data_IF_350948748336
#
_entry.id   IF_350948748336
#
_cell.length_a   1.000
_cell.length_b   1.000
_cell.length_c   1.000
_cell.angle_alpha   90.00
_cell.angle_beta   90.00
_cell.angle_gamma   90.00
#
_symmetry.space_group_name_H-M   'P 1'
#
loop_
_entity.id
_entity.type
_entity.pdbx_description
1 polymer ?
#
# COMPACT_ATOMS: atom_id res chain seq x y z
N UNK A 1 -66.05 13.05 -11.64
CA UNK A 1 -64.89 12.01 -10.46
C UNK A 1 -63.71 12.28 -10.83
N UNK A 2 -62.81 12.33 -10.25
CA UNK A 2 -61.38 12.65 -10.65
C UNK A 2 -60.84 10.73 -10.16
N UNK A 3 -59.60 10.16 -11.11
CA UNK A 3 -59.81 9.20 -9.82
C UNK A 3 -58.80 7.99 -11.03
N UNK A 4 -57.90 8.35 -12.38
CA UNK A 4 -57.32 7.16 -13.15
C UNK A 4 -55.72 7.37 -12.39
N UNK A 5 -55.22 6.05 -11.11
CA UNK A 5 -54.78 5.90 -10.28
C UNK A 5 -53.64 5.66 -11.80
N UNK A 6 -53.16 5.92 -11.79
CA UNK A 6 -51.93 6.30 -12.55
C UNK A 6 -50.68 5.24 -12.36
N UNK A 7 -50.83 3.97 -13.25
CA UNK A 7 -49.93 2.84 -13.12
C UNK A 7 -48.54 3.33 -12.34
N UNK A 8 -47.94 3.09 -11.24
CA UNK A 8 -46.82 3.83 -10.56
C UNK A 8 -45.64 2.73 -11.77
N UNK A 9 -45.05 3.99 -12.27
CA UNK A 9 -43.97 3.19 -12.95
C UNK A 9 -42.90 2.72 -12.26
N UNK A 10 -43.06 0.85 -12.13
CA UNK A 10 -41.83 -0.22 -11.37
C UNK A 10 -41.16 -0.53 -11.91
N UNK A 11 -40.37 0.49 -13.47
CA UNK A 11 -39.59 0.41 -14.14
C UNK A 11 -38.22 1.37 -13.19
N UNK A 12 -38.17 2.31 -12.89
CA UNK A 12 -37.93 3.54 -11.94
C UNK A 12 -37.11 2.92 -10.59
N UNK A 13 -38.03 1.97 -9.99
CA UNK A 13 -38.13 1.60 -8.71
C UNK A 13 -36.91 0.32 -9.06
N UNK A 14 -36.94 -0.35 -9.42
CA UNK A 14 -35.99 -1.48 -9.66
C UNK A 14 -35.04 -0.98 -10.71
N UNK A 15 -34.61 -0.23 -10.91
CA UNK A 15 -33.39 0.68 -11.49
C UNK A 15 -32.83 1.06 -10.44
N UNK A 16 -33.02 1.71 -9.29
CA UNK A 16 -33.04 2.32 -7.98
C UNK A 16 -32.25 1.22 -7.27
N UNK A 17 -33.00 -0.04 -7.41
CA UNK A 17 -32.79 -0.94 -5.90
C UNK A 17 -31.66 -1.98 -6.59
N UNK A 18 -31.44 -1.93 -8.42
CA UNK A 18 -30.14 -2.35 -9.02
C UNK A 18 -28.91 -1.55 -8.79
N UNK A 19 -29.24 -0.60 -8.66
CA UNK A 19 -27.77 0.45 -8.48
C UNK A 19 -27.40 0.56 -6.90
N UNK A 20 -28.12 0.47 -6.30
CA UNK A 20 -28.00 -0.22 -4.74
C UNK A 20 -27.08 -1.56 -4.47
N UNK A 21 -27.48 -2.49 -5.20
CA UNK A 21 -27.02 -3.85 -5.03
C UNK A 21 -25.51 -3.72 -6.15
N UNK A 22 -25.28 -3.02 -7.00
CA UNK A 22 -23.75 -2.83 -7.52
C UNK A 22 -23.06 -2.15 -6.81
N UNK A 23 -23.48 -1.11 -6.04
CA UNK A 23 -22.93 -0.36 -5.00
C UNK A 23 -22.25 -1.57 -4.10
N UNK A 24 -23.21 -2.02 -3.50
CA UNK A 24 -22.53 -3.01 -2.24
C UNK A 24 -21.86 -4.19 -3.00
N UNK A 25 -22.08 -4.69 -4.31
CA UNK A 25 -21.29 -5.80 -4.96
C UNK A 25 -19.67 -4.88 -5.26
N UNK A 26 -19.29 -3.92 -5.66
CA UNK A 26 -17.90 -3.14 -5.36
C UNK A 26 -17.35 -2.81 -4.40
N UNK A 27 -18.32 -2.62 -3.21
CA UNK A 27 -17.79 -2.53 -1.62
C UNK A 27 -16.87 -3.59 -0.91
N UNK A 28 -17.36 -4.95 -1.53
CA UNK A 28 -16.96 -5.79 -0.83
C UNK A 28 -15.82 -6.21 -0.80
N UNK A 29 -15.25 -6.14 -2.47
CA UNK A 29 -13.47 -6.76 -2.77
C UNK A 29 -12.68 -5.43 -2.78
N UNK A 30 -13.11 -3.92 -1.81
CA UNK A 30 -12.21 -2.84 -1.86
C UNK A 30 -12.01 -2.90 0.15
N UNK A 31 -12.33 -4.26 0.37
CA UNK A 31 -12.63 -3.81 2.20
C UNK A 31 -11.33 -4.70 2.15
N UNK A 32 -10.59 -5.83 1.19
CA UNK A 32 -9.84 -6.97 1.41
C UNK A 32 -8.21 -6.31 1.18
N UNK A 33 -8.10 -4.90 1.30
CA UNK A 33 -6.85 -4.28 1.29
C UNK A 33 -5.81 -3.99 2.66
N UNK A 34 -5.89 -5.37 3.33
CA UNK A 34 -5.12 -5.45 4.40
C UNK A 34 -3.55 -6.05 4.00
N UNK A 35 -2.57 -5.68 3.80
CA UNK A 35 -1.36 -6.08 3.81
C UNK A 35 -1.49 -6.27 5.51
N UNK A 36 -1.22 -7.79 5.69
CA UNK A 36 -0.97 -8.78 6.91
C UNK A 36 0.49 -7.97 7.65
N UNK A 37 0.87 -7.37 8.26
CA UNK A 37 1.64 -6.50 8.92
C UNK A 37 1.99 -7.34 10.37
N UNK A 38 2.79 -8.19 10.31
CA UNK A 38 3.07 -9.19 11.50
C UNK A 38 4.09 -8.31 12.02
N UNK A 39 3.86 -7.17 13.18
CA UNK A 39 4.60 -6.01 13.29
C UNK A 39 5.42 -6.83 14.44
N UNK A 40 6.83 -7.09 14.61
CA UNK A 40 7.83 -7.65 14.93
C UNK A 40 7.98 -6.85 16.49
N UNK A 41 7.55 -7.14 18.16
CA UNK A 41 8.10 -6.84 19.28
C UNK A 41 9.23 -7.33 19.59
N UNK A 42 10.05 -5.75 19.71
CA UNK A 42 11.70 -6.21 20.27
C UNK A 42 11.62 -5.93 21.77
N UNK A 43 11.62 -7.39 22.44
CA UNK A 43 11.84 -7.27 23.62
C UNK A 43 13.51 -7.01 24.16
N UNK A 44 14.49 -6.77 23.50
CA UNK A 44 16.08 -6.12 23.30
C UNK A 44 16.43 -5.33 22.41
N UNK A 45 15.67 -4.31 22.58
CA UNK A 45 16.60 -3.47 21.76
C UNK A 45 17.96 -2.52 22.01
N UNK A 46 18.79 -3.48 21.25
CA UNK A 46 20.42 -2.81 21.60
C UNK A 46 20.45 -1.66 21.53
N UNK A 47 20.64 -0.56 22.49
CA UNK A 47 20.71 0.58 22.61
C UNK A 47 21.81 0.66 20.68
N UNK A 48 21.17 2.15 20.21
CA UNK A 48 21.60 2.28 18.92
C UNK A 48 22.74 2.84 19.34
N UNK A 49 23.80 2.03 19.44
CA UNK A 49 24.60 2.96 19.09
C UNK A 49 25.16 3.94 18.04
N UNK A 50 24.84 5.05 18.35
CA UNK A 50 24.74 6.27 16.86
C UNK A 50 25.87 6.53 16.52
N UNK A 51 26.58 5.63 16.02
CA UNK A 51 27.67 5.27 15.20
C UNK A 51 27.95 3.48 14.51
N UNK A 52 27.40 3.79 13.85
CA UNK A 52 27.83 3.63 12.23
C UNK A 52 26.91 4.63 11.35
N UNK A 53 27.36 5.29 10.07
CA UNK A 53 26.65 5.47 9.21
C UNK A 53 24.92 4.61 8.84
N UNK A 54 23.86 5.21 9.80
CA UNK A 54 22.52 4.70 8.93
C UNK A 54 22.54 4.78 7.50
N UNK A 55 22.24 3.88 6.74
CA UNK A 55 22.07 4.16 5.59
C UNK A 55 20.24 4.24 5.16
N UNK A 56 19.88 5.27 4.82
CA UNK A 56 18.90 5.72 4.87
C UNK A 56 18.01 5.53 3.23
N UNK A 57 17.00 4.55 3.51
CA UNK A 57 16.13 4.12 1.84
C UNK A 57 15.12 4.80 1.33
N UNK A 58 14.80 5.15 1.09
CA UNK A 58 13.38 6.20 0.79
C UNK A 58 12.61 5.19 -0.24
N UNK A 59 11.24 5.37 -0.54
CA UNK A 59 10.37 4.60 -1.20
C UNK A 59 9.62 5.57 -1.55
N UNK A 60 9.21 6.03 -3.11
CA UNK A 60 8.34 6.89 -3.65
C UNK A 60 7.08 6.46 -4.00
N UNK A 61 6.23 6.98 -3.79
CA UNK A 61 4.97 6.34 -4.64
C UNK A 61 4.80 5.32 -5.70
N UNK A 62 5.79 6.17 -6.68
CA UNK A 62 6.06 5.82 -7.93
C UNK A 62 6.78 4.40 -8.33
N UNK A 63 7.20 3.83 -6.94
CA UNK A 63 8.13 2.69 -6.79
C UNK A 63 9.64 2.65 -7.06
N UNK A 64 9.86 4.36 -7.00
CA UNK A 64 11.56 4.72 -7.30
C UNK A 64 11.98 3.87 -5.86
N UNK A 65 13.07 3.70 -5.69
CA UNK A 65 13.79 3.72 -4.52
C UNK A 65 15.24 4.55 -4.23
N UNK A 66 15.03 5.54 -3.36
CA UNK A 66 16.40 6.62 -2.97
C UNK A 66 17.41 5.20 -2.27
N UNK A 67 18.33 5.19 -2.52
CA UNK A 67 19.43 4.83 -1.22
C UNK A 67 20.67 5.95 -0.90
N UNK A 68 20.27 6.93 0.09
CA UNK A 68 21.23 7.82 0.52
C UNK A 68 20.98 8.79 -0.74
N UNK A 69 22.38 9.22 -1.67
CA UNK A 69 22.45 10.06 -3.55
C UNK A 69 21.91 9.39 -4.01
N UNK A 70 21.80 7.64 -4.07
CA UNK A 70 21.31 7.02 -5.20
C UNK A 70 19.82 6.95 -5.69
N UNK A 71 19.82 6.74 -6.51
CA UNK A 71 18.36 6.45 -6.92
C UNK A 71 18.21 5.55 -8.42
N UNK A 72 17.52 4.64 -7.88
CA UNK A 72 16.79 3.25 -8.34
C UNK A 72 15.53 3.43 -8.53
N UNK A 73 15.51 3.14 -9.97
CA UNK A 73 14.37 3.01 -10.74
C UNK A 73 13.80 1.70 -10.61
N UNK A 74 14.70 0.77 -10.19
CA UNK A 74 14.43 -1.06 -10.43
C UNK A 74 14.35 -1.46 -9.07
N UNK A 75 13.46 -2.00 -8.49
CA UNK A 75 13.45 -2.69 -6.79
C UNK A 75 14.35 -4.18 -6.89
N UNK A 76 14.92 -4.52 -8.16
CA UNK A 76 15.66 -5.86 -8.36
C UNK A 76 16.71 -6.01 -8.06
N UNK A 77 17.23 -4.03 -8.28
CA UNK A 77 19.00 -4.08 -8.15
C UNK A 77 19.18 -3.39 -6.60
N UNK A 78 18.11 -3.04 -5.62
CA UNK A 78 18.20 -2.97 -4.00
C UNK A 78 19.48 -3.91 -3.52
N UNK A 79 18.99 -5.29 -3.78
CA UNK A 79 19.80 -6.13 -2.90
C UNK A 79 21.35 -6.13 -3.43
N UNK A 80 21.30 -6.40 -4.37
CA UNK A 80 22.86 -6.23 -4.72
C UNK A 80 23.50 -4.73 -4.33
N UNK A 81 22.90 -3.43 -4.91
CA UNK A 81 23.83 -2.45 -4.19
C UNK A 81 23.99 -2.29 -2.81
N UNK A 82 22.92 -2.49 -2.08
CA UNK A 82 22.51 -2.70 -0.72
C UNK A 82 24.10 -3.58 -0.32
N UNK A 83 23.80 -4.94 -0.84
CA UNK A 83 25.09 -5.91 -0.19
C UNK A 83 26.47 -5.20 -0.59
N UNK A 84 26.69 -4.52 -1.74
CA UNK A 84 27.90 -3.87 -1.99
C UNK A 84 28.31 -2.87 -1.40
N UNK A 85 27.62 -1.98 -0.89
CA UNK A 85 27.58 -0.47 0.04
C UNK A 85 27.92 -1.17 1.30
N UNK A 86 26.90 -2.32 1.73
CA UNK A 86 27.91 -2.75 3.21
C UNK A 86 29.11 -3.59 3.32
N UNK A 87 29.54 -4.63 2.46
CA UNK A 87 30.69 -4.69 1.97
C UNK A 87 31.93 -4.08 2.02
N UNK A 88 31.22 -3.13 1.12
CA UNK A 88 32.71 -1.64 1.01
C UNK A 88 33.02 -0.83 2.46
N UNK A 89 32.06 -1.00 3.58
CA UNK A 89 32.35 -0.69 4.99
C UNK A 89 33.03 -1.33 5.85
N UNK A 90 32.45 -3.20 5.65
CA UNK A 90 32.94 -4.34 5.88
C UNK A 90 34.61 -4.56 6.36
N UNK A 91 35.21 -4.19 5.30
CA UNK A 91 36.34 -3.91 4.30
C UNK A 91 37.78 -3.08 4.50
N UNK A 92 37.09 -1.91 5.61
CA UNK A 92 37.35 -0.95 5.49
C UNK A 92 38.25 -0.59 7.11
N UNK A 93 37.36 -1.50 8.09
CA UNK A 93 37.55 -1.30 9.59
C UNK A 93 38.92 -2.44 10.02
#
# INVERSE_FOLDING_TARGET
QRGSLSEINVTPFVDVMLVLLVIFMVTAPMMEQGLDVNLPEVEDAPAVSRSEEAVTLTVLPNGTVAIGQTTLKRLDKIGPVLKQMLSEREEGN
#
